data_IF_930949890535
#
_entry.id   IF_930949890535
#
_cell.length_a   1.000
_cell.length_b   1.000
_cell.length_c   1.000
_cell.angle_alpha   90.00
_cell.angle_beta   90.00
_cell.angle_gamma   90.00
#
_symmetry.space_group_name_H-M   'P 1'
#
loop_
_entity.id
_entity.type
_entity.pdbx_description
1 polymer ?
#
# COMPACT_ATOMS: atom_id res chain seq x y z
N UNK A 1 -35.04 -3.71 -35.81
CA UNK A 1 -34.24 -4.32 -34.65
C UNK A 1 -33.02 -5.16 -35.22
N UNK A 2 -32.98 -5.91 -36.32
CA UNK A 2 -32.01 -6.85 -36.81
C UNK A 2 -31.06 -6.11 -36.93
N UNK A 3 -30.47 -4.91 -37.41
CA UNK A 3 -29.89 -4.09 -38.02
C UNK A 3 -29.03 -3.69 -36.82
N UNK A 4 -29.45 -3.40 -35.50
CA UNK A 4 -28.63 -3.20 -34.22
C UNK A 4 -27.70 -4.36 -33.84
N UNK A 5 -28.37 -5.60 -34.07
CA UNK A 5 -27.00 -6.65 -33.55
C UNK A 5 -26.07 -6.17 -34.11
N UNK A 6 -25.57 -6.34 -35.58
CA UNK A 6 -24.01 -6.48 -35.71
C UNK A 6 -23.34 -5.28 -34.40
N UNK A 7 -24.21 -4.19 -34.60
CA UNK A 7 -23.33 -3.09 -33.80
C UNK A 7 -23.21 -3.26 -32.20
N UNK A 8 -24.33 -4.03 -31.26
CA UNK A 8 -24.53 -4.48 -30.02
C UNK A 8 -23.03 -5.71 -29.86
N UNK A 9 -23.28 -6.34 -31.27
CA UNK A 9 -21.67 -7.83 -30.86
C UNK A 9 -20.78 -6.68 -30.93
N UNK A 10 -20.32 -6.05 -31.54
CA UNK A 10 -18.95 -5.19 -31.91
C UNK A 10 -19.01 -4.65 -30.75
N UNK A 11 -20.01 -3.75 -29.92
CA UNK A 11 -19.58 -3.09 -28.99
C UNK A 11 -19.37 -3.93 -27.49
N UNK A 12 -19.79 -5.80 -27.78
CA UNK A 12 -19.18 -6.21 -26.39
C UNK A 12 -17.82 -6.91 -26.73
N UNK A 13 -17.67 -6.89 -27.97
CA UNK A 13 -15.87 -7.21 -27.74
C UNK A 13 -15.10 -6.14 -27.83
N UNK A 14 -15.79 -4.86 -27.65
CA UNK A 14 -14.55 -3.72 -27.17
C UNK A 14 -14.69 -3.63 -25.53
N UNK A 15 -15.47 -4.53 -25.15
CA UNK A 15 -15.69 -4.07 -23.41
C UNK A 15 -15.12 -5.44 -22.62
N UNK A 16 -14.19 -6.46 -23.78
CA UNK A 16 -14.09 -7.21 -23.70
C UNK A 16 -12.95 -7.32 -22.19
N UNK A 17 -12.53 -7.11 -21.06
CA UNK A 17 -11.31 -6.84 -20.11
C UNK A 17 -11.09 -8.03 -20.06
N UNK A 18 -9.16 -7.61 -20.71
CA UNK A 18 -8.22 -9.08 -21.05
C UNK A 18 -8.49 -9.29 -19.36
N UNK A 19 -8.08 -10.22 -19.16
CA UNK A 19 -7.83 -10.76 -17.23
C UNK A 19 -6.57 -11.22 -18.16
N UNK A 20 -5.42 -10.53 -17.41
CA UNK A 20 -4.01 -11.03 -17.43
C UNK A 20 -4.22 -11.77 -15.79
N UNK A 21 -3.71 -12.88 -16.13
CA UNK A 21 -3.15 -12.91 -14.77
C UNK A 21 -1.49 -12.60 -14.75
N UNK A 22 -1.43 -11.66 -13.21
CA UNK A 22 -0.03 -11.38 -12.72
C UNK A 22 1.05 -12.61 -12.06
N UNK A 23 1.88 -12.83 -12.57
CA UNK A 23 2.79 -13.21 -11.75
C UNK A 23 4.02 -12.10 -10.91
N UNK A 24 4.20 -12.20 -9.89
CA UNK A 24 5.22 -11.78 -9.51
C UNK A 24 6.50 -12.06 -9.53
N UNK A 25 7.89 -11.37 -10.10
CA UNK A 25 9.23 -11.50 -9.91
C UNK A 25 10.12 -12.28 -8.92
N UNK A 26 9.60 -11.90 -7.62
CA UNK A 26 9.67 -12.33 -6.43
C UNK A 26 8.83 -11.70 -5.50
N UNK A 27 8.95 -12.48 -3.82
CA UNK A 27 8.10 -12.01 -2.61
C UNK A 27 8.45 -10.88 -2.04
N UNK A 28 7.66 -9.69 -2.03
CA UNK A 28 8.30 -8.46 -1.35
C UNK A 28 7.40 -7.97 -0.18
N UNK A 29 7.49 -7.14 0.21
CA UNK A 29 6.87 -6.45 1.25
C UNK A 29 7.26 -4.73 1.18
N UNK A 30 6.04 -3.62 1.44
CA UNK A 30 6.00 -2.72 1.39
C UNK A 30 6.52 -2.01 2.64
N UNK A 31 7.25 -1.06 2.93
CA UNK A 31 7.22 -0.57 4.57
C UNK A 31 7.88 0.97 3.85
N UNK A 32 6.99 1.77 4.47
CA UNK A 32 7.37 3.62 4.48
C UNK A 32 7.21 3.99 3.20
N UNK A 33 6.64 3.22 1.92
CA UNK A 33 7.25 3.80 0.56
C UNK A 33 8.19 3.47 0.14
N UNK A 34 8.74 2.10 0.43
CA UNK A 34 10.02 1.33 0.08
C UNK A 34 10.05 0.18 -0.22
N UNK A 35 9.81 -0.56 -1.38
CA UNK A 35 9.57 -2.09 -1.49
C UNK A 35 10.96 -2.90 -1.20
N UNK A 36 10.74 -3.74 -0.23
CA UNK A 36 11.54 -4.64 0.36
C UNK A 36 11.69 -6.10 -0.13
N UNK A 37 12.52 -6.91 -1.18
CA UNK A 37 12.40 -8.22 -1.54
C UNK A 37 12.68 -8.90 -0.56
N UNK A 38 11.91 -10.53 -0.16
CA UNK A 38 12.01 -10.82 1.08
C UNK A 38 13.10 -12.53 -0.02
N UNK A 39 14.44 -12.25 1.06
CA UNK A 39 15.11 -13.56 1.00
C UNK A 39 15.26 -14.93 1.76
N UNK A 40 14.32 -15.32 0.99
CA UNK A 40 13.80 -16.72 2.13
C UNK A 40 15.35 -17.65 2.25
N UNK A 41 16.32 -17.60 2.13
CA UNK A 41 17.63 -18.12 2.62
C UNK A 41 17.68 -17.64 3.31
N UNK A 42 17.49 -15.94 3.83
CA UNK A 42 18.18 -15.37 5.24
C UNK A 42 17.60 -15.03 6.45
N UNK A 43 17.35 -16.39 6.93
CA UNK A 43 17.11 -16.55 8.32
C UNK A 43 17.83 -15.24 9.00
N UNK A 44 17.10 -14.56 10.22
CA UNK A 44 16.99 -14.18 10.91
C UNK A 44 16.97 -14.45 12.33
N UNK A 45 18.29 -14.29 13.17
CA UNK A 45 17.75 -15.02 14.76
C UNK A 45 17.57 -13.98 15.39
N UNK A 46 16.39 -14.42 16.74
CA UNK A 46 16.18 -13.32 17.37
C UNK A 46 17.17 -12.38 17.99
N UNK A 47 17.87 -12.73 18.49
CA UNK A 47 18.90 -11.86 19.34
C UNK A 47 19.33 -10.64 18.17
N UNK A 48 19.22 -10.58 16.74
CA UNK A 48 19.36 -9.58 16.24
C UNK A 48 18.46 -8.99 15.65
N UNK A 49 17.11 -8.93 16.00
CA UNK A 49 16.15 -8.57 16.08
C UNK A 49 15.84 -6.98 16.86
N UNK A 50 15.98 -6.20 16.33
CA UNK A 50 15.38 -4.61 17.00
C UNK A 50 13.58 -4.97 17.36
N UNK A 51 13.09 -3.48 17.24
CA UNK A 51 11.84 -3.00 17.51
C UNK A 51 10.90 -3.45 16.38
N UNK A 52 9.73 -3.86 16.80
CA UNK A 52 8.45 -3.99 15.59
C UNK A 52 8.30 -2.77 15.14
N UNK A 53 8.25 -2.24 13.81
CA UNK A 53 8.41 -1.24 12.92
C UNK A 53 6.94 -1.07 11.83
N UNK A 54 6.19 -2.02 12.29
CA UNK A 54 4.90 -2.64 11.36
C UNK A 54 4.54 -3.55 11.01
N UNK A 55 4.01 -3.56 10.48
CA UNK A 55 3.02 -4.53 9.31
C UNK A 55 2.23 -4.53 8.32
N UNK A 56 2.36 -5.96 7.80
CA UNK A 56 1.50 -5.46 6.52
C UNK A 56 -0.46 -5.26 6.92
N UNK A 57 -0.47 -4.38 5.85
CA UNK A 57 -2.19 -3.81 6.04
C UNK A 57 -2.61 -3.72 4.64
N UNK A 58 -2.37 -4.62 3.46
CA UNK A 58 -2.91 -4.61 2.60
C UNK A 58 -2.37 -5.57 1.11
N UNK A 59 -2.63 -5.83 0.30
CA UNK A 59 -2.58 -7.01 -0.52
C UNK A 59 -2.55 -6.39 -1.94
N UNK A 60 -1.72 -6.44 -2.96
CA UNK A 60 -1.62 -6.04 -4.48
C UNK A 60 -3.20 -6.77 -5.15
N UNK A 61 -3.65 -6.18 -5.85
CA UNK A 61 -4.28 -6.55 -6.85
C UNK A 61 -4.05 -7.26 -7.86
N UNK A 62 -4.51 -8.86 -7.91
CA UNK A 62 -3.96 -9.54 -8.72
C UNK A 62 -3.77 -9.24 -10.16
N UNK A 63 -5.16 -8.79 -10.50
CA UNK A 63 -5.60 -8.70 -12.01
C UNK A 63 -4.82 -7.28 -12.58
N UNK A 64 -4.63 -6.41 -11.84
CA UNK A 64 -3.66 -4.94 -11.99
C UNK A 64 -2.79 -4.84 -11.37
N UNK A 65 -2.03 -5.50 -10.65
CA UNK A 65 -1.15 -5.36 -9.97
C UNK A 65 -0.92 -3.50 -9.02
N UNK A 66 -1.82 -3.70 -8.74
CA UNK A 66 -2.54 -2.01 -7.88
C UNK A 66 -1.79 -2.70 -6.79
N UNK A 67 -0.83 -1.58 -5.94
CA UNK A 67 -0.85 -2.11 -4.78
C UNK A 67 -0.72 -0.10 -4.05
N UNK A 68 -0.98 -0.46 -2.46
CA UNK A 68 -0.60 0.88 -1.83
C UNK A 68 -0.52 0.72 -0.12
N UNK A 69 0.46 1.38 0.99
CA UNK A 69 0.44 1.42 1.58
C UNK A 69 1.60 0.40 1.98
N UNK A 70 1.34 -0.32 3.03
CA UNK A 70 2.40 -1.85 3.46
C UNK A 70 2.07 -2.90 3.23
N UNK A 71 2.39 -2.93 1.55
CA UNK A 71 1.51 -4.02 0.79
C UNK A 71 2.76 -5.35 1.56
N UNK A 72 1.91 -6.50 1.02
CA UNK A 72 2.41 -7.89 0.43
C UNK A 72 1.83 -8.69 -0.25
N UNK A 73 2.36 -9.63 -1.34
CA UNK A 73 2.28 -10.26 -2.13
C UNK A 73 2.21 -11.49 -1.92
N UNK A 74 2.92 -11.34 -1.13
CA UNK A 74 2.99 -12.90 -0.72
C UNK A 74 2.55 -13.16 0.83
N UNK A 75 2.98 -12.68 1.82
CA UNK A 75 2.05 -12.50 3.04
C UNK A 75 1.08 -11.76 3.36
N UNK A 76 0.64 -12.60 4.18
CA UNK A 76 -0.77 -12.62 5.13
C UNK A 76 -1.21 -10.88 5.42
N UNK A 77 -2.09 -10.24 5.20
CA UNK A 77 -2.39 -8.91 6.43
C UNK A 77 -1.78 -9.46 7.91
N UNK A 78 -1.54 -8.74 8.53
CA UNK A 78 -1.03 -8.22 9.91
C UNK A 78 0.69 -9.05 10.08
N UNK A 79 1.20 -9.36 9.25
CA UNK A 79 2.59 -10.09 9.30
C UNK A 79 3.44 -8.73 9.76
N UNK A 80 4.36 -8.84 10.24
CA UNK A 80 5.02 -8.16 11.38
C UNK A 80 6.36 -7.31 10.64
N UNK A 81 6.39 -6.43 10.80
CA UNK A 81 8.04 -5.96 10.20
C UNK A 81 9.07 -5.64 11.79
N UNK A 82 9.82 -5.72 11.91
CA UNK A 82 11.18 -5.63 12.38
C UNK A 82 12.52 -4.70 12.31
N UNK A 83 13.16 -4.39 12.93
CA UNK A 83 14.32 -3.56 12.92
C UNK A 83 15.39 -4.76 12.97
N UNK A 84 16.36 -4.57 12.50
CA UNK A 84 17.34 -5.05 12.19
C UNK A 84 18.57 -4.67 13.22
N UNK A 85 19.23 -5.05 14.40
CA UNK A 85 20.45 -4.41 14.95
C UNK A 85 21.36 -4.76 14.04
N UNK A 86 22.19 -3.25 14.63
CA UNK A 86 23.16 -2.70 13.50
C UNK A 86 22.69 -2.11 11.79
N UNK A 87 21.64 -2.27 11.55
CA UNK A 87 21.00 -2.28 10.39
C UNK A 87 20.09 -1.70 9.61
N UNK A 88 20.35 -0.18 9.10
CA UNK A 88 19.38 0.81 9.13
C UNK A 88 17.73 0.08 8.34
N UNK A 89 16.41 0.60 8.82
CA UNK A 89 15.70 -0.24 7.97
C UNK A 89 15.49 0.33 6.61
N UNK A 90 15.88 1.43 6.54
CA UNK A 90 15.91 1.93 5.28
C UNK A 90 16.33 0.86 3.94
N UNK A 91 17.47 0.03 4.39
CA UNK A 91 18.51 -1.03 3.91
C UNK A 91 17.83 -2.44 3.53
N UNK A 92 17.43 -2.68 4.71
CA UNK A 92 16.77 -3.93 5.42
C UNK A 92 15.93 -4.65 6.34
N UNK A 93 14.82 -4.84 6.37
CA UNK A 93 14.07 -5.42 7.45
C UNK A 93 13.72 -6.50 7.52
N UNK A 94 13.64 -7.18 8.67
CA UNK A 94 13.40 -8.74 9.35
C UNK A 94 11.34 -8.32 8.78
N UNK A 95 10.99 -9.90 8.65
CA UNK A 95 9.86 -10.06 8.54
C UNK A 95 9.78 -11.26 9.13
N UNK A 96 8.26 -11.11 9.80
CA UNK A 96 7.80 -12.74 10.57
C UNK A 96 7.24 -13.74 9.78
N UNK A 97 7.63 -14.79 9.35
CA UNK A 97 7.13 -15.78 8.14
C UNK A 97 6.52 -16.70 8.92
N UNK A 98 6.61 -17.03 10.52
CA UNK A 98 6.36 -18.01 11.37
C UNK A 98 6.15 -17.37 12.67
N UNK A 99 5.11 -18.31 13.44
CA UNK A 99 6.00 -17.95 15.18
C UNK A 99 6.95 -18.47 15.27
N UNK A 100 7.94 -17.25 15.31
CA UNK A 100 9.14 -17.11 16.04
C UNK A 100 10.33 -17.38 14.72
N UNK A 101 9.80 -17.19 13.84
CA UNK A 101 10.65 -17.30 12.25
C UNK A 101 10.93 -15.69 11.70
N UNK A 102 12.10 -15.40 11.46
CA UNK A 102 12.12 -14.11 10.76
C UNK A 102 13.04 -14.22 9.60
N UNK A 103 12.79 -13.38 8.21
CA UNK A 103 13.24 -13.65 7.25
C UNK A 103 14.24 -12.02 6.99
N UNK A 104 15.11 -11.87 6.22
CA UNK A 104 15.42 -10.82 5.95
C UNK A 104 14.65 -10.30 4.53
N UNK A 105 14.69 -9.09 4.85
CA UNK A 105 13.74 -8.31 3.12
C UNK A 105 14.77 -7.56 2.93
N UNK A 106 15.49 -7.21 1.87
CA UNK A 106 16.37 -5.76 1.52
C UNK A 106 15.47 -4.93 0.50
N UNK A 107 15.99 -3.58 0.25
CA UNK A 107 15.78 -2.20 -0.07
C UNK A 107 15.93 -2.96 -1.53
N UNK A 108 14.98 -2.94 -2.19
CA UNK A 108 14.88 -3.12 -3.78
C UNK A 108 14.64 -1.20 -4.47
N UNK A 109 13.75 -0.95 -4.06
CA UNK A 109 12.86 0.18 -4.83
C UNK A 109 12.21 0.94 -4.52
N UNK A 110 11.96 2.52 -4.54
CA UNK A 110 10.37 3.09 -3.83
C UNK A 110 9.38 2.96 -4.92
N UNK A 111 7.53 2.43 -3.88
CA UNK A 111 6.79 2.44 -4.50
C UNK A 111 6.68 3.71 -5.73
N UNK A 112 6.02 3.33 -6.64
CA UNK A 112 5.20 4.37 -7.62
C UNK A 112 3.97 5.24 -7.00
N UNK A 113 3.84 6.40 -7.09
CA UNK A 113 2.81 6.91 -6.14
C UNK A 113 1.50 6.46 -6.65
N UNK A 114 0.85 6.40 -5.65
CA UNK A 114 -1.00 5.90 -5.48
C UNK A 114 -1.54 6.75 -5.00
N UNK A 115 -2.74 6.82 -5.63
CA UNK A 115 -3.69 8.08 -4.88
C UNK A 115 -4.17 7.84 -3.36
N UNK A 116 -4.47 6.48 -3.30
CA UNK A 116 -4.97 6.19 -1.72
C UNK A 116 -3.25 6.08 -0.68
N UNK A 117 -2.24 6.17 -0.94
CA UNK A 117 -1.49 6.82 -0.35
C UNK A 117 -1.62 8.36 0.29
N UNK A 118 -2.40 9.07 -0.26
CA UNK A 118 -2.73 10.68 0.39
C UNK A 118 -3.19 10.34 1.16
N UNK A 119 -4.53 10.13 1.19
CA UNK A 119 -5.68 8.97 2.64
C UNK A 119 -5.12 8.47 3.49
N UNK A 120 -3.68 7.89 3.47
CA UNK A 120 -3.19 7.20 4.62
C UNK A 120 -1.97 8.12 5.30
N UNK A 121 -2.23 9.64 4.70
CA UNK A 121 -1.03 10.73 5.41
C UNK A 121 -1.95 11.56 6.69
N UNK A 122 -2.02 11.12 7.86
CA UNK A 122 -2.57 11.76 9.06
C UNK A 122 -2.70 12.97 9.10
N UNK A 123 -1.54 13.86 8.74
CA UNK A 123 -1.10 15.51 8.76
C UNK A 123 -1.90 15.80 7.50
N UNK A 124 -2.13 15.21 6.41
CA UNK A 124 -2.65 15.91 5.29
C UNK A 124 -4.21 16.03 5.59
N UNK A 125 -4.95 14.80 6.32
CA UNK A 125 -6.08 14.33 6.58
C UNK A 125 -6.66 16.02 7.59
N UNK A 126 -5.81 15.47 8.75
CA UNK A 126 -5.70 16.88 9.30
C UNK A 126 -5.98 18.63 8.88
N UNK A 127 -4.91 18.74 8.37
CA UNK A 127 -4.81 20.14 7.50
C UNK A 127 -6.35 20.73 6.72
N UNK A 128 -6.75 20.00 5.79
CA UNK A 128 -8.39 19.83 4.72
C UNK A 128 -9.10 19.83 6.17
N UNK A 129 -8.97 19.30 7.44
CA UNK A 129 -9.99 19.10 8.22
C UNK A 129 -9.94 21.08 9.03
N UNK A 130 -8.71 21.47 9.28
CA UNK A 130 -9.10 22.77 9.78
C UNK A 130 -9.04 23.78 8.97
N UNK A 131 -8.94 23.44 7.30
CA UNK A 131 -8.76 24.55 6.13
C UNK A 131 -10.91 24.28 6.39
N UNK A 132 -11.74 23.41 6.58
CA UNK A 132 -12.94 23.07 6.35
C UNK A 132 -13.48 23.71 7.70
N UNK A 133 -12.98 23.80 8.88
CA UNK A 133 -13.27 24.39 9.99
C UNK A 133 -13.24 25.96 9.93
N UNK A 134 -12.52 26.32 9.24
CA UNK A 134 -11.75 27.73 9.27
C UNK A 134 -12.84 28.64 8.11
N UNK A 135 -13.12 27.81 6.94
CA UNK A 135 -14.18 28.03 5.91
C UNK A 135 -15.80 27.98 6.84
N UNK A 136 -16.12 26.97 7.72
CA UNK A 136 -17.16 27.46 8.54
C UNK A 136 -17.29 28.71 9.43
N UNK A 137 -15.84 28.66 9.96
CA UNK A 137 -15.89 29.87 11.04
C UNK A 137 -16.21 31.30 10.51
N UNK A 138 -15.65 31.29 8.96
CA UNK A 138 -15.85 32.57 8.22
C UNK A 138 -17.06 33.15 8.33
N UNK A 139 -17.80 31.84 7.50
CA UNK A 139 -19.25 32.08 7.40
C UNK A 139 -20.34 32.05 8.20
N UNK A 140 -19.87 31.43 9.26
CA UNK A 140 -20.59 32.22 10.44
C UNK A 140 -20.87 33.15 11.11
N UNK A 141 -19.42 33.74 11.03
CA UNK A 141 -18.42 35.64 11.66
C UNK A 141 -19.28 36.19 10.43
N UNK A 142 -19.87 35.84 9.17
CA UNK A 142 -20.36 36.94 8.32
C UNK A 142 -21.67 36.41 8.23
N UNK A 143 -22.46 35.94 8.87
CA UNK A 143 -23.84 35.72 9.00
C UNK A 143 -24.10 36.52 10.37
N UNK A 144 -23.44 36.31 11.48
CA UNK A 144 -23.79 36.91 12.54
C UNK A 144 -23.65 38.57 12.10
N UNK A 145 -22.94 39.16 11.48
CA UNK A 145 -22.89 40.43 11.05
C UNK A 145 -24.49 40.75 10.09
N UNK A 146 -24.46 40.13 9.53
CA UNK A 146 -25.44 40.56 8.28
C UNK A 146 -26.84 40.27 9.43
N UNK A 147 -27.13 40.04 10.55
CA UNK A 147 -28.60 40.13 11.11
C UNK A 147 -28.19 40.96 12.35
#
# INVERSE_FOLDING_TARGET
>A
MKKFVPLFILLLFLFSSMAHALSWAYPFVVWKGKVYEVKHENSINKNKLGRNIGKVKTQPNDMTGKYYGNASNYFPIGTKYYEINGISPTSAIAVEINKQEWVKAVYVNRVPFHVMNVFSIPKLCIGLILIIIIVIIIKWRQSKKNN
#
